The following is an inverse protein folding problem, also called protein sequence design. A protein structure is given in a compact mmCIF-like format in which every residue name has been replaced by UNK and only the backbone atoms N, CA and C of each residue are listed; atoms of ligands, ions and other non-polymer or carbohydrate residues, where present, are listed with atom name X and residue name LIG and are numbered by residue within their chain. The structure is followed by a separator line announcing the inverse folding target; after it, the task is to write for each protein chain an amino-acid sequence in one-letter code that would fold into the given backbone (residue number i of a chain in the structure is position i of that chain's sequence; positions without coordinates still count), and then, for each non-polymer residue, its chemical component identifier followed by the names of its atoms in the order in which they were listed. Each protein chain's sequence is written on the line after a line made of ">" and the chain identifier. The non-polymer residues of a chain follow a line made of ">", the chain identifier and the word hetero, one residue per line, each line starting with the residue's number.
data_IF_273889221192
#
_entry.id   IF_273889221192
#
_cell.length_a   1.000
_cell.length_b   1.000
_cell.length_c   1.000
_cell.angle_alpha   90.00
_cell.angle_beta   90.00
_cell.angle_gamma   90.00
#
_symmetry.space_group_name_H-M   'P 1'
#
loop_
_entity.id
_entity.type
_entity.pdbx_description
1 polymer ?
#
# COMPACT_ATOMS: atom_id res chain seq x y z
N UNK A 1 14.12 1.78 -24.57
CA UNK A 1 15.37 1.23 -23.16
C UNK A 1 16.54 0.32 -23.90
N UNK A 2 17.49 -0.05 -23.45
CA UNK A 2 18.45 -0.61 -24.22
C UNK A 2 17.81 -2.12 -24.26
N UNK A 3 17.27 -2.55 -23.02
CA UNK A 3 16.44 -3.94 -23.24
C UNK A 3 15.72 -3.94 -24.42
N UNK A 4 15.10 -3.04 -24.34
CA UNK A 4 14.01 -3.12 -25.95
C UNK A 4 15.08 -2.95 -27.03
N UNK A 5 16.15 -2.69 -27.29
CA UNK A 5 17.22 -2.53 -28.47
C UNK A 5 18.15 -3.51 -28.60
N UNK A 6 18.19 -4.77 -27.13
CA UNK A 6 18.44 -5.97 -27.28
C UNK A 6 16.99 -7.37 -27.77
N UNK A 7 16.11 -6.75 -28.09
CA UNK A 7 14.62 -7.25 -28.81
C UNK A 7 13.77 -7.86 -27.42
N UNK A 8 14.22 -7.01 -26.12
CA UNK A 8 13.27 -7.72 -25.37
C UNK A 8 11.98 -6.69 -25.15
N UNK A 9 10.98 -7.60 -24.93
CA UNK A 9 9.71 -6.81 -25.00
C UNK A 9 9.19 -6.66 -23.89
N UNK A 10 8.60 -5.56 -23.06
CA UNK A 10 8.22 -5.35 -21.47
C UNK A 10 6.73 -5.71 -21.64
N UNK A 11 6.73 -6.59 -20.95
CA UNK A 11 5.37 -6.80 -20.52
C UNK A 11 4.47 -6.47 -19.69
N UNK A 12 5.52 -5.72 -17.92
CA UNK A 12 4.32 -4.89 -17.76
C UNK A 12 4.75 -3.61 -16.98
N UNK A 13 4.79 -2.75 -17.28
CA UNK A 13 4.53 -1.60 -16.79
C UNK A 13 4.20 -0.71 -15.59
N UNK A 14 4.92 -0.27 -14.34
CA UNK A 14 4.51 0.60 -12.89
C UNK A 14 4.67 1.92 -13.34
N UNK A 15 3.93 2.52 -12.36
CA UNK A 15 3.93 4.24 -12.35
C UNK A 15 4.38 4.39 -10.88
N UNK A 16 5.59 5.17 -10.98
CA UNK A 16 5.69 5.41 -9.42
C UNK A 16 5.12 6.95 -9.28
N UNK A 17 4.50 6.92 -8.39
CA UNK A 17 3.83 8.39 -8.14
C UNK A 17 4.55 8.64 -6.49
N UNK A 18 4.13 10.26 -6.83
CA UNK A 18 4.57 11.06 -5.65
C UNK A 18 3.74 11.70 -5.02
N UNK A 19 3.24 12.00 -3.75
CA UNK A 19 2.64 13.09 -2.76
C UNK A 19 3.59 13.86 -2.16
N UNK A 20 2.79 15.34 -2.05
CA UNK A 20 3.25 15.99 -0.98
C UNK A 20 2.13 16.79 -0.76
N UNK A 21 1.66 17.49 0.55
CA UNK A 21 0.45 18.12 0.61
C UNK A 21 0.67 18.02 1.99
N UNK A 22 -1.37 18.11 2.28
CA UNK A 22 -1.62 18.12 3.69
C UNK A 22 -2.77 16.60 3.89
N UNK A 23 -3.03 15.89 3.91
CA UNK A 23 -4.31 14.66 4.50
C UNK A 23 -5.41 15.55 3.99
N UNK A 24 -6.14 15.29 3.15
CA UNK A 24 -7.61 15.76 3.25
C UNK A 24 -8.59 15.21 4.22
N UNK A 25 -9.25 16.17 5.49
CA UNK A 25 -10.31 15.43 6.13
C UNK A 25 -11.16 13.90 5.50
N UNK A 26 -11.10 12.99 6.23
CA UNK A 26 -11.39 11.64 6.04
C UNK A 26 -11.99 10.90 7.28
N UNK A 27 -13.30 10.42 7.12
CA UNK A 27 -13.95 9.37 7.75
C UNK A 27 -13.93 7.96 7.70
N UNK A 28 -13.50 7.12 8.19
CA UNK A 28 -13.76 5.98 7.70
C UNK A 28 -15.06 5.40 7.75
N UNK A 29 -15.24 4.10 6.06
CA UNK A 29 -16.67 4.02 5.82
C UNK A 29 -16.93 3.57 7.34
N UNK A 30 -19.15 3.91 7.48
CA UNK A 30 -19.81 3.08 8.40
C UNK A 30 -19.64 1.77 8.65
N UNK A 31 -19.27 1.11 10.06
CA UNK A 31 -18.48 0.03 10.67
C UNK A 31 -17.43 -0.07 10.12
N UNK A 32 -16.10 0.78 9.57
CA UNK A 32 -15.50 0.43 9.56
C UNK A 32 -14.54 0.58 10.65
N UNK A 33 -13.42 0.41 11.38
CA UNK A 33 -12.17 1.04 11.87
C UNK A 33 -11.17 0.60 11.46
N UNK A 34 -9.83 1.42 12.22
CA UNK A 34 -8.56 0.92 11.80
C UNK A 34 -8.11 0.51 13.02
N UNK A 35 -6.94 -0.67 12.40
CA UNK A 35 -5.87 -0.51 13.93
C UNK A 35 -5.20 -1.25 13.47
N UNK A 36 -3.72 -1.04 13.85
CA UNK A 36 -2.09 -1.26 13.11
C UNK A 36 -1.94 -2.86 14.04
N UNK A 37 -1.09 -3.21 13.07
CA UNK A 37 -0.52 -4.51 13.24
C UNK A 37 0.22 -4.78 14.53
N UNK A 38 -0.15 -6.06 15.56
CA UNK A 38 -0.03 -6.67 16.36
C UNK A 38 1.91 -7.68 16.21
N UNK A 39 1.94 -8.40 17.28
CA UNK A 39 2.47 -8.98 17.78
C UNK A 39 1.90 -10.33 17.83
N UNK A 40 1.97 -11.65 16.70
CA UNK A 40 0.86 -12.70 16.07
C UNK A 40 -0.03 -12.41 15.10
N UNK A 41 0.07 -10.96 14.74
CA UNK A 41 -1.33 -10.88 13.08
C UNK A 41 -0.34 -11.38 11.89
N UNK A 42 0.64 -12.57 11.47
CA UNK A 42 1.48 -12.60 10.70
C UNK A 42 0.21 -13.19 9.58
N UNK A 43 -0.31 -14.01 10.51
CA UNK A 43 -1.30 -15.08 9.61
C UNK A 43 -2.22 -14.07 9.10
N UNK A 44 -2.90 -13.55 9.64
CA UNK A 44 -3.96 -12.30 9.63
C UNK A 44 -3.22 -11.26 8.00
N UNK A 45 -2.09 -11.24 8.21
CA UNK A 45 -1.58 -10.13 7.60
C UNK A 45 -1.52 -11.22 5.90
N UNK A 46 -0.54 -12.42 5.98
CA UNK A 46 -1.09 -13.16 5.16
C UNK A 46 -2.04 -13.23 4.13
N UNK A 47 -3.28 -13.91 5.16
CA UNK A 47 -4.62 -14.08 4.55
C UNK A 47 -5.12 -12.72 3.98
N UNK A 48 -5.15 -11.65 4.31
CA UNK A 48 -5.79 -10.61 3.52
C UNK A 48 -4.79 -10.12 2.28
N UNK A 49 -3.28 -10.13 2.89
CA UNK A 49 -2.89 -9.90 1.64
C UNK A 49 -3.31 -10.80 0.44
N UNK A 50 -3.03 -11.72 0.52
CA UNK A 50 -3.35 -12.88 -0.64
C UNK A 50 -4.79 -13.22 -1.14
N UNK A 51 -5.89 -12.73 -0.04
CA UNK A 51 -7.28 -12.52 -0.46
C UNK A 51 -7.24 -11.34 -1.78
N UNK A 52 -6.45 -10.02 -0.94
CA UNK A 52 -6.61 -8.48 -2.03
C UNK A 52 -5.89 -8.72 -3.12
N UNK A 53 -5.03 -9.42 -3.00
CA UNK A 53 -4.05 -9.70 -4.66
C UNK A 53 -4.59 -11.07 -5.45
N UNK A 54 -5.18 -11.83 -4.74
CA UNK A 54 -5.35 -13.22 -5.50
C UNK A 54 -6.02 -12.78 -7.23
N UNK A 55 -5.00 -13.73 -8.14
CA UNK A 55 -4.77 -13.45 -9.82
C UNK A 55 -4.36 -12.35 -9.79
N UNK A 56 -3.66 -11.47 -9.03
CA UNK A 56 -3.46 -10.20 -9.82
C UNK A 56 -1.99 -10.64 -10.40
N UNK A 57 -1.47 -10.43 -11.56
CA UNK A 57 0.16 -10.58 -12.56
C UNK A 57 0.84 -9.82 -11.46
N UNK A 58 2.03 -11.38 -11.33
CA UNK A 58 3.34 -11.42 -10.81
C UNK A 58 2.96 -11.32 -9.65
N UNK A 59 2.02 -11.56 -8.89
CA UNK A 59 1.86 -11.91 -7.45
C UNK A 59 1.86 -13.29 -7.07
N UNK A 60 2.79 -13.77 -6.19
CA UNK A 60 2.89 -14.72 -5.52
C UNK A 60 2.34 -14.90 -3.67
N UNK A 61 1.69 -15.89 -3.44
CA UNK A 61 0.98 -16.02 -2.24
C UNK A 61 2.06 -16.09 -1.00
N UNK A 62 2.11 -15.39 -0.44
CA UNK A 62 2.77 -15.64 0.99
C UNK A 62 2.26 -16.52 1.89
N UNK A 63 3.81 -17.08 2.61
CA UNK A 63 3.25 -17.92 3.74
C UNK A 63 3.39 -16.92 4.97
N UNK A 64 3.00 -17.47 6.34
CA UNK A 64 3.22 -17.18 7.26
C UNK A 64 4.81 -16.19 7.68
N UNK A 65 5.61 -17.29 7.16
CA UNK A 65 6.87 -17.40 7.33
C UNK A 65 7.72 -16.46 6.74
N UNK A 66 6.79 -16.15 5.66
CA UNK A 66 7.27 -15.18 4.51
C UNK A 66 6.39 -13.67 5.26
N UNK A 67 5.57 -13.58 6.05
CA UNK A 67 5.00 -12.49 6.43
C UNK A 67 6.37 -12.17 7.64
N UNK A 68 6.24 -13.01 8.85
CA UNK A 68 6.81 -12.86 9.59
C UNK A 68 8.40 -12.35 9.18
N UNK A 69 9.09 -13.07 8.39
CA UNK A 69 10.50 -13.00 7.90
C UNK A 69 10.72 -11.11 7.48
N UNK A 70 9.28 -10.71 6.35
CA UNK A 70 9.30 -9.47 5.92
C UNK A 70 9.29 -8.64 7.21
N UNK A 71 8.46 -8.44 8.05
CA UNK A 71 8.16 -7.30 9.00
C UNK A 71 9.23 -7.51 10.24
N UNK A 72 10.14 -8.08 10.36
CA UNK A 72 11.18 -8.42 11.11
C UNK A 72 12.64 -7.90 10.51
N UNK A 73 12.43 -7.99 9.35
CA UNK A 73 13.79 -7.81 7.97
C UNK A 73 13.98 -6.52 7.63
N UNK A 74 12.70 -6.07 7.04
CA UNK A 74 12.29 -4.20 6.77
C UNK A 74 11.90 -3.53 7.87
N UNK A 75 12.82 -2.56 8.08
CA UNK A 75 12.80 -1.01 8.81
C UNK A 75 11.37 -0.86 9.00
N UNK A 76 10.31 -1.53 9.19
CA UNK A 76 9.56 -1.08 9.19
C UNK A 76 8.77 -1.54 10.92
N UNK A 77 7.56 -0.18 11.32
CA UNK A 77 7.34 -0.14 12.08
C UNK A 77 5.73 -0.89 12.29
N UNK A 78 5.71 -1.80 13.38
CA UNK A 78 4.10 -2.76 13.49
C UNK A 78 3.40 -1.43 13.23
N UNK A 79 3.55 -0.37 13.91
CA UNK A 79 2.12 0.56 14.11
C UNK A 79 2.45 1.35 12.36
N UNK A 80 3.12 1.13 11.63
CA UNK A 80 2.63 1.32 10.58
C UNK A 80 2.59 0.42 9.46
N UNK A 81 2.25 -0.67 10.06
CA UNK A 81 1.37 -1.76 9.12
C UNK A 81 -0.73 -1.23 9.69
N UNK A 82 -1.55 -0.86 8.90
CA UNK A 82 -2.78 -0.97 9.60
C UNK A 82 -3.32 -1.92 8.67
N UNK A 83 -4.77 -2.81 9.38
CA UNK A 83 -5.45 -3.19 8.91
C UNK A 83 -6.93 -2.20 9.39
N UNK A 84 -7.69 -2.52 7.72
CA UNK A 84 -8.81 -1.81 8.11
C UNK A 84 -9.86 -3.06 8.54
N UNK A 85 -10.86 -3.08 9.60
CA UNK A 85 -11.43 -3.85 10.12
C UNK A 85 -13.12 -3.43 9.88
N UNK A 86 -13.92 -4.40 9.27
CA UNK A 86 -15.55 -4.17 9.52
C UNK A 86 -15.94 -5.31 10.00
N UNK A 87 -17.07 -5.01 11.22
CA UNK A 87 -17.42 -6.19 12.03
C UNK A 87 -16.13 -6.40 12.91
N UNK A 88 -16.16 -7.98 12.61
CA UNK A 88 -15.31 -8.70 13.39
C UNK A 88 -14.18 -9.45 11.84
N UNK A 89 -14.20 -9.09 10.57
CA UNK A 89 -14.14 -9.20 9.18
C UNK A 89 -12.37 -8.09 9.42
N UNK A 90 -11.13 -8.50 8.88
CA UNK A 90 -10.18 -7.90 8.14
C UNK A 90 -10.41 -7.80 6.65
N UNK A 91 -10.87 -6.38 6.26
CA UNK A 91 -11.27 -6.56 5.31
C UNK A 91 -9.99 -5.45 4.07
N UNK A 92 -8.90 -4.99 4.69
CA UNK A 92 -7.66 -4.74 3.87
C UNK A 92 -6.72 -4.35 4.83
N UNK A 93 -5.95 -3.75 4.20
CA UNK A 93 -4.71 -3.51 4.90
C UNK A 93 -3.58 -2.35 3.95
N UNK A 94 -2.69 -1.47 4.99
CA UNK A 94 -1.82 -0.58 4.32
C UNK A 94 -0.60 -0.94 4.82
N UNK A 95 0.37 -1.22 4.28
CA UNK A 95 2.17 -1.53 4.56
C UNK A 95 3.08 -0.40 4.31
N UNK A 96 3.05 0.55 5.75
CA UNK A 96 4.06 1.76 5.23
C UNK A 96 5.35 1.22 5.48
N UNK A 97 6.10 2.39 4.83
CA UNK A 97 7.76 2.00 6.01
C UNK A 97 8.23 3.74 5.38
N UNK A 98 9.19 3.87 6.09
CA UNK A 98 9.71 5.65 5.70
C UNK A 98 11.46 5.08 5.54
N UNK A 99 11.89 5.75 4.27
CA UNK A 99 13.20 5.62 4.07
C UNK A 99 13.53 7.25 3.33
N UNK A 100 15.29 6.64 3.19
CA UNK A 100 16.12 7.95 3.44
C UNK A 100 16.72 8.53 5.37
N UNK A 101 17.75 9.18 5.01
CA UNK A 101 18.50 9.60 6.17
C UNK A 101 17.15 10.38 6.99
N UNK A 102 17.59 10.85 8.46
CA UNK A 102 17.19 11.63 9.13
C UNK A 102 17.43 13.18 8.48
N UNK A 103 16.06 13.68 8.48
CA UNK A 103 16.13 14.93 7.82
C UNK A 103 15.64 15.37 6.55
N UNK A 104 15.57 14.41 5.77
CA UNK A 104 15.31 13.74 4.10
C UNK A 104 14.61 12.54 4.12
N UNK A 105 13.58 12.08 5.14
CA UNK A 105 12.50 10.95 4.90
C UNK A 105 11.69 11.17 3.91
N UNK A 106 11.28 9.75 3.41
CA UNK A 106 10.01 9.90 2.05
C UNK A 106 9.35 8.93 2.88
N UNK A 107 7.85 8.80 3.16
CA UNK A 107 6.89 7.90 3.16
C UNK A 107 6.84 7.13 2.00
N UNK A 108 6.78 5.43 2.05
CA UNK A 108 6.47 4.88 1.21
C UNK A 108 5.56 3.93 1.73
N UNK A 109 4.08 4.04 0.70
CA UNK A 109 2.89 2.72 0.85
C UNK A 109 3.22 1.87 0.27
N UNK A 110 4.28 0.44 0.46
CA UNK A 110 5.21 -0.13 -0.05
C UNK A 110 3.74 -1.55 -0.66
N UNK A 111 2.78 -1.41 0.07
CA UNK A 111 1.52 -2.21 -0.41
C UNK A 111 0.08 -1.73 0.44
N UNK A 112 -0.69 -1.78 -0.47
CA UNK A 112 -2.02 -1.56 -0.06
C UNK A 112 -2.88 -2.19 -0.54
N UNK A 113 -3.88 -3.27 -0.21
CA UNK A 113 -5.31 -3.86 -0.93
C UNK A 113 -6.09 -4.31 0.17
N UNK A 114 -7.42 -4.38 -0.73
CA UNK A 114 -9.30 -4.47 0.28
C UNK A 114 -9.62 -5.88 -0.33
N UNK A 115 -9.89 -6.64 0.43
CA UNK A 115 -10.67 -8.20 -0.26
C UNK A 115 -11.40 -8.04 -1.25
N UNK A 116 -11.85 -8.69 -1.91
CA UNK A 116 -12.52 -8.65 -3.08
C UNK A 116 -14.14 -8.42 -2.56
N UNK A 117 -14.46 -9.20 -1.60
CA UNK A 117 -15.63 -8.37 -1.11
C UNK A 117 -15.91 -7.14 -0.34
N UNK A 118 -15.00 -6.67 -0.30
CA UNK A 118 -14.75 -5.73 0.70
C UNK A 118 -14.56 -4.18 -0.42
N UNK A 119 -14.74 -4.92 -1.41
CA UNK A 119 -14.09 -3.56 -2.46
C UNK A 119 -15.46 -2.66 -2.74
N UNK A 120 -15.50 -1.14 -3.13
CA UNK A 120 -16.05 -0.45 -3.53
C UNK A 120 -16.95 0.20 -2.08
N UNK A 121 -17.64 1.45 -1.84
CA UNK A 121 -17.78 1.93 -0.62
C UNK A 121 -16.86 2.76 0.15
N UNK A 122 -15.46 3.21 -0.56
CA UNK A 122 -14.68 3.73 -0.55
C UNK A 122 -13.43 3.11 0.60
N UNK A 123 -13.54 2.02 1.16
CA UNK A 123 -12.62 1.01 1.90
C UNK A 123 -11.32 1.33 1.15
N UNK A 124 -10.96 0.91 0.11
CA UNK A 124 -9.36 1.56 -0.50
C UNK A 124 -9.25 2.66 -0.01
N UNK A 125 -9.85 4.13 -0.31
CA UNK A 125 -9.71 5.00 -0.09
C UNK A 125 -9.29 5.14 1.09
N UNK A 126 -9.75 4.94 2.20
CA UNK A 126 -10.09 5.22 3.51
C UNK A 126 -8.53 4.57 4.22
N UNK A 127 -8.32 3.20 3.51
CA UNK A 127 -7.12 2.23 4.60
C UNK A 127 -5.75 3.09 3.65
N UNK A 128 -5.59 3.78 2.53
CA UNK A 128 -4.75 4.02 1.84
C UNK A 128 -4.40 5.27 3.15
N UNK A 129 -5.47 6.70 3.12
CA UNK A 129 -5.33 7.66 3.75
C UNK A 129 -5.19 7.61 5.33
N UNK A 130 -5.56 6.29 6.42
CA UNK A 130 -5.18 6.56 6.91
C UNK A 130 -3.75 5.66 7.14
N UNK A 131 -2.86 4.94 6.45
CA UNK A 131 -1.75 4.77 5.74
C UNK A 131 -0.71 6.16 5.85
N UNK A 132 -1.02 7.02 5.21
CA UNK A 132 -0.38 8.53 4.91
C UNK A 132 -0.87 9.09 5.92
N UNK A 133 -1.78 9.00 6.71
CA UNK A 133 -1.69 9.71 8.04
C UNK A 133 -0.74 9.80 9.13
N UNK A 134 -0.65 8.01 9.20
CA UNK A 134 0.10 7.37 10.04
C UNK A 134 1.59 7.84 9.58
N UNK A 135 1.82 8.12 8.18
CA UNK A 135 3.18 8.56 7.58
C UNK A 135 3.87 9.98 8.01
N UNK A 136 2.63 11.06 7.80
CA UNK A 136 2.81 12.22 8.06
C UNK A 136 2.75 12.55 9.23
N UNK A 137 2.11 11.85 10.56
CA UNK A 137 2.27 11.81 11.81
C UNK A 137 3.94 11.63 12.07
N UNK A 138 4.53 10.51 11.67
CA UNK A 138 5.86 10.48 11.79
C UNK A 138 6.78 11.60 11.21
N UNK A 139 6.09 12.43 10.93
CA UNK A 139 7.13 14.05 10.47
C UNK A 139 7.70 14.05 9.00
N UNK A 140 7.31 12.78 7.73
CA UNK A 140 7.77 12.60 6.67
C UNK A 140 6.73 13.66 5.61
N UNK A 141 7.06 14.65 5.03
CA UNK A 141 6.35 15.57 4.14
C UNK A 141 5.99 15.11 2.58
N UNK A 142 6.51 14.11 2.06
CA UNK A 142 6.13 13.63 1.23
C UNK A 142 6.13 11.93 1.23
N UNK A 143 4.98 11.29 0.50
CA UNK A 143 4.54 9.98 0.11
C UNK A 143 5.01 9.31 -1.49
N UNK A 144 5.08 8.30 -1.61
CA UNK A 144 5.69 7.35 -2.67
C UNK A 144 4.66 6.34 -2.70
N UNK A 145 4.77 5.75 -4.07
CA UNK A 145 4.22 4.43 -4.25
C UNK A 145 4.12 3.78 -5.47
N UNK A 146 4.40 2.90 -5.96
CA UNK A 146 4.20 2.44 -7.00
C UNK A 146 3.18 1.70 -7.51
N UNK A 147 2.22 1.79 -8.75
CA UNK A 147 1.51 1.22 -9.10
C UNK A 147 1.07 0.54 -10.57
N UNK A 148 0.56 -0.51 -10.82
CA UNK A 148 0.66 -1.35 -11.94
C UNK A 148 -0.12 -0.83 -13.39
N UNK A 149 0.28 0.10 -14.37
CA UNK A 149 -0.17 0.51 -15.01
C UNK A 149 -1.29 0.29 -15.77
N UNK A 150 -1.71 -0.87 -15.53
CA UNK A 150 -3.23 -1.39 -15.93
C UNK A 150 -4.01 -1.46 -14.82
N UNK A 151 -3.91 -1.29 -13.90
CA UNK A 151 -4.33 -0.93 -12.53
C UNK A 151 -5.31 0.52 -12.45
N UNK A 152 -6.30 0.44 -14.04
CA UNK A 152 -6.85 1.89 -14.11
C UNK A 152 -7.50 2.52 -12.35
N UNK A 153 -8.29 1.76 -11.69
CA UNK A 153 -8.44 1.93 -10.58
C UNK A 153 -8.24 2.46 -9.16
N UNK A 154 -7.17 1.74 -8.95
CA UNK A 154 -6.07 2.49 -8.61
C UNK A 154 -5.05 3.34 -8.89
N UNK A 155 -4.92 3.91 -10.08
CA UNK A 155 -4.27 4.84 -11.01
C UNK A 155 -5.22 5.80 -10.27
N UNK A 156 -6.11 6.24 -11.01
CA UNK A 156 -7.49 7.49 -10.41
C UNK A 156 -7.51 7.60 -9.15
N UNK A 157 -8.03 6.60 -8.16
CA UNK A 157 -7.60 7.35 -7.24
C UNK A 157 -6.68 7.66 -6.43
N UNK A 158 -5.77 7.32 -6.83
CA UNK A 158 -4.27 8.12 -6.58
C UNK A 158 -3.77 9.59 -7.18
N UNK A 159 -4.55 9.24 -8.23
CA UNK A 159 -4.27 10.98 -9.03
C UNK A 159 -5.18 11.80 -8.52
N UNK A 160 -6.30 11.09 -7.62
CA UNK A 160 -7.70 12.24 -7.06
C UNK A 160 -7.41 12.55 -5.61
N UNK A 161 -6.54 11.95 -5.43
CA UNK A 161 -5.66 12.27 -3.89
C UNK A 161 -4.58 13.40 -4.12
N UNK A 162 -3.99 13.79 -5.14
CA UNK A 162 -2.96 14.88 -5.77
C UNK A 162 -1.78 13.70 -5.41
N UNK A 163 -1.52 12.27 -6.06
CA UNK A 163 -0.84 11.87 -6.29
C UNK A 163 -0.08 12.39 -7.69
N UNK A 164 0.99 12.44 -7.79
CA UNK A 164 1.66 13.06 -9.43
C UNK A 164 2.66 11.92 -9.60
N UNK A 165 2.36 11.47 -11.41
CA UNK A 165 3.48 10.80 -12.07
C UNK A 165 4.49 11.29 -12.46
N UNK A 166 5.71 10.79 -11.31
CA UNK A 166 7.20 11.23 -11.18
C UNK A 166 8.11 10.34 -11.95
N UNK A 167 8.08 9.19 -11.99
CA UNK A 167 8.67 7.93 -13.19
C UNK A 167 8.17 7.02 -13.19
N UNK A 168 8.56 5.44 -13.69
CA UNK A 168 8.13 4.49 -14.26
C UNK A 168 8.99 3.22 -14.53
N UNK A 169 8.69 1.81 -13.72
CA UNK A 169 9.28 0.97 -14.45
C UNK A 169 8.91 0.23 -15.64
N UNK A 170 10.08 -0.60 -15.73
CA UNK A 170 9.16 -1.80 -16.51
C UNK A 170 9.73 -3.09 -16.07
#
# INVERSE_FOLDING_TARGET
>A
TLLEQQGFIPLRRYWELHWEGSIPEYTLPSGASSRSFRHGDASLLAEVQNAAFDGQWGYSPNSVEDVEYKVQMQRVSHAGILFLVVGSDTAGFCWTRIDGPPGNQIGVIGMVGVRPEFRRGGMGRAILLAGMDYLTQQGVKAVELSVDSDNAPAREMYLNLGFRKVGGMI
#
